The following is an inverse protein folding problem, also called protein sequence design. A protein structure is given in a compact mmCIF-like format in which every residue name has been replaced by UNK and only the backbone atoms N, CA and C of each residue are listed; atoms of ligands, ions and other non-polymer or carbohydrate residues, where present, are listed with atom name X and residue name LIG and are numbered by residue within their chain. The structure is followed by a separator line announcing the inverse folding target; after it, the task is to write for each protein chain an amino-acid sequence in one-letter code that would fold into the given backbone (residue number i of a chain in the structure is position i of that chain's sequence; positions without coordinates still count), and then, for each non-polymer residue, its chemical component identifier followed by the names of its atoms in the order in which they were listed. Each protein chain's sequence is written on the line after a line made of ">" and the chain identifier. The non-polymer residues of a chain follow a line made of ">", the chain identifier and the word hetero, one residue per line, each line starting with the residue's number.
data_IF_733140288406
#
_entry.id   IF_733140288406
#
_cell.length_a   1.000
_cell.length_b   1.000
_cell.length_c   1.000
_cell.angle_alpha   90.00
_cell.angle_beta   90.00
_cell.angle_gamma   90.00
#
_symmetry.space_group_name_H-M   'P 1'
#
loop_
_entity.id
_entity.type
_entity.pdbx_description
1 polymer ?
#
# COMPACT_ATOMS: atom_id res chain seq x y z
N UNK A 1 55.50 0.95 29.77
CA UNK A 1 54.21 1.26 29.32
C UNK A 1 53.97 0.08 28.26
N UNK A 2 54.60 0.96 26.64
CA UNK A 2 54.12 0.54 25.73
C UNK A 2 53.84 -1.06 25.64
N UNK A 3 55.35 -1.48 26.00
CA UNK A 3 55.66 -3.18 25.91
C UNK A 3 54.97 -3.99 26.73
N UNK A 4 54.61 -3.24 28.01
CA UNK A 4 53.68 -3.66 29.26
C UNK A 4 52.45 -4.40 28.87
N UNK A 5 51.97 -3.11 28.23
CA UNK A 5 50.65 -3.09 27.76
C UNK A 5 50.19 -4.12 26.43
N UNK A 6 51.43 -3.92 25.49
CA UNK A 6 51.29 -5.46 24.61
C UNK A 6 51.43 -6.26 25.02
N UNK A 7 52.37 -6.89 26.18
CA UNK A 7 52.25 -7.94 26.79
C UNK A 7 50.85 -8.72 27.82
N UNK A 8 50.45 -7.34 28.08
CA UNK A 8 49.34 -8.10 28.71
C UNK A 8 48.38 -8.08 28.07
N UNK A 9 48.07 -7.26 26.53
CA UNK A 9 46.50 -8.08 25.55
C UNK A 9 47.21 -9.24 25.01
N UNK A 10 48.43 -9.71 25.34
CA UNK A 10 48.92 -11.09 24.20
C UNK A 10 48.67 -12.20 25.46
N UNK A 11 48.34 -12.34 26.68
CA UNK A 11 47.78 -13.17 27.17
C UNK A 11 47.06 -14.21 26.86
N UNK A 12 47.24 -15.22 26.70
CA UNK A 12 46.25 -16.24 26.17
C UNK A 12 45.31 -16.58 26.64
N UNK A 13 44.41 -15.56 28.01
CA UNK A 13 42.78 -16.27 28.37
C UNK A 13 42.25 -14.53 27.10
N UNK A 14 43.09 -13.54 26.84
CA UNK A 14 42.64 -13.01 25.48
C UNK A 14 42.17 -13.52 24.43
N UNK A 15 42.95 -13.97 24.17
CA UNK A 15 42.63 -14.91 22.92
C UNK A 15 41.87 -15.66 22.99
N UNK A 16 41.55 -16.73 23.97
CA UNK A 16 40.27 -17.33 24.04
C UNK A 16 39.03 -16.67 23.88
N UNK A 17 39.03 -15.27 24.99
CA UNK A 17 37.60 -14.66 25.11
C UNK A 17 37.51 -14.12 24.00
N UNK A 18 38.18 -13.26 23.15
CA UNK A 18 38.13 -12.96 21.79
C UNK A 18 38.06 -13.95 20.80
N UNK A 19 38.42 -15.25 20.58
CA UNK A 19 37.88 -16.16 20.04
C UNK A 19 36.06 -16.74 20.22
N UNK A 20 35.83 -16.75 21.76
CA UNK A 20 34.74 -17.37 22.12
C UNK A 20 33.54 -15.89 21.40
N UNK A 21 34.08 -14.64 21.77
CA UNK A 21 33.24 -13.64 21.23
C UNK A 21 32.94 -13.44 19.67
N UNK A 22 34.32 -13.81 18.78
CA UNK A 22 34.14 -13.88 17.46
C UNK A 22 33.54 -14.57 16.83
N UNK A 23 33.55 -16.61 17.67
CA UNK A 23 32.08 -17.24 16.99
C UNK A 23 31.12 -16.53 17.41
N UNK A 24 30.92 -16.45 18.50
CA UNK A 24 29.81 -15.63 18.94
C UNK A 24 28.85 -14.76 18.19
N UNK A 25 29.73 -13.62 17.69
CA UNK A 25 29.54 -12.38 16.67
C UNK A 25 29.05 -13.23 15.48
N UNK A 26 29.40 -14.18 15.08
CA UNK A 26 29.79 -15.06 13.37
C UNK A 26 27.82 -15.41 13.71
N UNK A 27 27.80 -16.28 14.98
CA UNK A 27 26.19 -17.27 14.82
C UNK A 27 25.61 -15.89 14.85
N UNK A 28 25.61 -14.96 15.81
CA UNK A 28 24.69 -13.80 15.72
C UNK A 28 24.52 -13.32 14.49
N UNK A 29 25.22 -13.11 13.55
CA UNK A 29 25.24 -12.17 12.78
C UNK A 29 24.68 -13.18 11.34
N UNK A 30 24.76 -14.39 11.44
CA UNK A 30 24.14 -15.75 10.56
C UNK A 30 22.49 -15.41 10.84
N UNK A 31 22.36 -15.20 12.36
CA UNK A 31 21.23 -15.53 12.97
C UNK A 31 19.98 -14.29 12.54
N UNK A 32 20.83 -12.80 12.55
CA UNK A 32 20.36 -12.06 12.11
C UNK A 32 19.94 -12.22 10.52
N UNK A 33 20.80 -12.22 9.67
CA UNK A 33 20.73 -12.39 8.36
C UNK A 33 19.31 -13.31 8.58
N UNK A 34 19.03 -14.85 8.56
CA UNK A 34 18.62 -15.71 8.29
C UNK A 34 16.94 -14.78 8.83
N UNK A 35 16.89 -14.37 9.85
CA UNK A 35 15.79 -13.51 10.36
C UNK A 35 15.27 -12.62 9.59
N UNK A 36 15.98 -11.96 8.97
CA UNK A 36 15.61 -11.12 7.89
C UNK A 36 15.36 -11.55 6.52
N UNK A 37 15.72 -12.72 6.06
CA UNK A 37 15.26 -13.75 5.13
C UNK A 37 13.61 -14.25 5.75
N UNK A 38 13.36 -14.47 6.78
CA UNK A 38 12.57 -15.09 7.12
C UNK A 38 11.39 -14.27 7.63
N UNK A 39 11.55 -12.96 7.84
CA UNK A 39 10.82 -11.71 8.54
C UNK A 39 10.32 -10.78 7.17
N UNK A 40 11.44 -9.70 6.96
CA UNK A 40 11.47 -8.69 6.15
C UNK A 40 10.89 -8.91 4.78
N UNK A 41 12.05 -10.19 4.62
CA UNK A 41 11.96 -9.77 2.57
C UNK A 41 10.51 -10.58 2.51
N UNK A 42 10.06 -11.32 3.17
CA UNK A 42 8.18 -12.12 2.55
C UNK A 42 7.38 -11.00 2.40
N UNK A 43 7.74 -9.58 3.37
CA UNK A 43 6.63 -9.04 3.65
C UNK A 43 6.94 -7.87 2.21
N UNK A 44 8.09 -7.67 2.14
CA UNK A 44 8.51 -6.52 0.99
C UNK A 44 7.79 -6.78 -0.22
N UNK A 45 8.53 -8.67 -0.69
CA UNK A 45 7.96 -9.46 -1.75
C UNK A 45 6.29 -9.60 -1.81
N UNK A 46 5.66 -9.33 -0.81
CA UNK A 46 4.27 -9.74 -0.60
C UNK A 46 3.37 -8.01 -0.92
N UNK A 47 4.15 -7.02 -0.55
CA UNK A 47 3.64 -5.37 -0.59
C UNK A 47 4.15 -4.87 -2.17
N UNK A 48 5.43 -5.42 -2.41
CA UNK A 48 5.91 -5.45 -4.31
C UNK A 48 4.76 -5.96 -5.10
N UNK A 49 4.59 -7.19 -4.81
CA UNK A 49 3.32 -7.96 -5.66
C UNK A 49 1.83 -7.38 -5.82
N UNK A 50 1.72 -7.21 -4.45
CA UNK A 50 0.57 -6.61 -3.95
C UNK A 50 0.21 -5.22 -5.03
N UNK A 51 1.47 -4.38 -4.99
CA UNK A 51 1.41 -3.11 -5.81
C UNK A 51 1.36 -3.96 -7.54
N UNK A 52 2.26 -4.70 -8.14
CA UNK A 52 2.25 -4.59 -9.35
C UNK A 52 0.99 -4.46 -9.97
N UNK A 53 0.79 -5.91 -9.22
CA UNK A 53 -0.72 -6.71 -9.72
C UNK A 53 -1.90 -6.04 -9.88
N UNK A 54 -2.05 -5.06 -9.20
CA UNK A 54 -3.40 -4.18 -8.37
C UNK A 54 -3.59 -2.84 -10.38
N UNK A 55 -4.84 -3.31 -10.15
CA UNK A 55 -5.90 -2.68 -11.58
C UNK A 55 -6.75 -1.25 -10.73
N UNK A 56 -6.61 -0.05 -11.00
CA UNK A 56 -7.20 0.92 -10.84
C UNK A 56 -8.52 1.52 -11.81
N UNK A 57 -9.86 1.19 -11.47
CA UNK A 57 -10.72 1.87 -12.27
C UNK A 57 -10.77 2.83 -11.71
N UNK A 58 -10.98 4.14 -12.34
CA UNK A 58 -11.28 5.33 -12.28
C UNK A 58 -12.37 5.33 -13.00
N UNK A 59 -13.34 6.17 -11.88
CA UNK A 59 -14.82 6.84 -12.39
C UNK A 59 -14.60 7.88 -12.49
N UNK A 60 -14.63 8.66 -13.12
CA UNK A 60 -14.23 9.91 -13.88
C UNK A 60 -14.19 10.31 -15.15
N UNK A 61 -15.19 11.40 -15.77
CA UNK A 61 -15.00 11.68 -16.80
C UNK A 61 -13.95 12.90 -17.28
N UNK A 62 -14.30 14.18 -16.75
CA UNK A 62 -13.23 15.18 -16.82
C UNK A 62 -12.24 15.31 -16.36
N UNK A 63 -12.02 14.65 -15.03
CA UNK A 63 -11.47 14.66 -14.24
C UNK A 63 -10.29 13.49 -14.39
N UNK A 64 -10.48 12.63 -15.11
CA UNK A 64 -10.15 11.14 -15.86
C UNK A 64 -8.43 11.24 -15.82
N UNK A 65 -8.08 11.85 -16.98
CA UNK A 65 -6.41 12.90 -17.24
C UNK A 65 -5.88 12.92 -16.19
N UNK A 66 -6.54 13.61 -15.15
CA UNK A 66 -5.89 14.14 -13.90
C UNK A 66 -5.84 13.14 -12.94
N UNK A 67 -6.54 12.18 -12.60
CA UNK A 67 -6.20 10.95 -12.03
C UNK A 67 -5.46 9.83 -12.28
N UNK A 68 -5.48 9.86 -13.52
CA UNK A 68 -4.63 8.97 -14.37
C UNK A 68 -3.09 8.88 -14.32
N UNK A 69 -2.80 10.36 -14.73
CA UNK A 69 -1.60 11.15 -14.92
C UNK A 69 -1.05 10.71 -13.12
N UNK A 70 -1.85 11.53 -11.99
CA UNK A 70 -1.62 11.26 -11.10
C UNK A 70 -1.07 9.53 -10.23
N UNK A 71 -1.76 8.55 -10.80
CA UNK A 71 -1.73 7.22 -10.35
C UNK A 71 -0.38 7.17 -11.16
N UNK A 72 -0.11 7.35 -12.63
CA UNK A 72 0.54 6.92 -13.15
C UNK A 72 2.45 7.55 -13.09
N UNK A 73 2.43 8.61 -12.81
CA UNK A 73 2.93 9.11 -12.23
C UNK A 73 3.99 9.08 -10.88
N UNK A 74 3.56 8.65 -9.93
CA UNK A 74 3.69 7.85 -9.15
C UNK A 74 4.31 6.74 -9.17
N UNK A 75 4.69 6.04 -10.15
CA UNK A 75 4.91 4.73 -10.58
C UNK A 75 4.70 4.02 -9.24
N UNK A 76 3.50 3.48 -8.55
CA UNK A 76 3.36 2.79 -7.98
C UNK A 76 2.33 2.27 -8.27
N UNK A 77 1.41 2.46 -9.23
CA UNK A 77 0.60 1.37 -10.02
C UNK A 77 0.35 2.03 -11.63
N UNK A 78 0.71 0.98 -12.38
CA UNK A 78 0.94 1.23 -14.01
C UNK A 78 -0.50 0.98 -14.71
N UNK A 79 -1.64 0.12 -14.28
CA UNK A 79 -2.39 -0.34 -14.86
C UNK A 79 -3.79 0.43 -14.44
N UNK A 80 -4.41 1.37 -15.09
CA UNK A 80 -6.00 2.17 -14.74
C UNK A 80 -6.57 1.47 -15.99
N UNK A 81 -8.02 1.95 -15.77
CA UNK A 81 -9.07 1.52 -16.56
C UNK A 81 -10.31 3.11 -16.23
N UNK A 82 -10.48 3.72 -17.39
CA UNK A 82 -11.60 4.58 -17.25
C UNK A 82 -12.95 3.96 -17.17
N UNK A 83 -13.48 3.83 -15.82
CA UNK A 83 -15.25 3.63 -16.51
C UNK A 83 -16.29 4.54 -16.65
N UNK A 84 -16.93 4.31 -17.19
CA UNK A 84 -17.76 5.25 -17.98
C UNK A 84 -19.42 4.85 -17.07
N UNK A 85 -20.10 5.65 -16.98
CA UNK A 85 -21.47 5.55 -16.59
C UNK A 85 -22.32 4.60 -16.69
N UNK A 86 -22.37 4.38 -18.12
CA UNK A 86 -23.07 3.31 -18.89
C UNK A 86 -22.22 2.02 -18.83
N UNK A 87 -20.95 1.50 -18.22
CA UNK A 87 -20.33 0.19 -18.12
C UNK A 87 -19.73 0.52 -16.59
N UNK A 88 -20.43 0.77 -15.55
CA UNK A 88 -19.94 0.52 -14.15
C UNK A 88 -19.44 -1.15 -14.14
N UNK A 89 -20.70 -2.07 -14.57
CA UNK A 89 -20.12 -3.25 -14.72
C UNK A 89 -18.39 -3.65 -15.12
N UNK A 90 -17.99 -3.18 -15.91
CA UNK A 90 -16.72 -3.11 -16.14
C UNK A 90 -15.86 -3.41 -14.76
N UNK A 91 -15.87 -2.65 -14.33
CA UNK A 91 -14.87 -2.48 -12.83
C UNK A 91 -15.15 -3.60 -11.91
N UNK A 92 -16.10 -4.47 -12.01
CA UNK A 92 -16.14 -5.57 -11.31
C UNK A 92 -14.69 -6.29 -10.94
N UNK A 93 -13.71 -6.48 -11.87
CA UNK A 93 -12.97 -7.72 -12.01
C UNK A 93 -11.60 -6.58 -11.30
N UNK A 94 -12.02 -5.35 -11.03
CA UNK A 94 -10.99 -4.63 -10.73
C UNK A 94 -10.97 -4.58 -8.98
N UNK A 95 -9.97 -4.25 -8.38
CA UNK A 95 -9.21 -4.47 -7.05
C UNK A 95 -9.27 -3.03 -6.49
N UNK A 96 -9.49 -1.98 -7.19
CA UNK A 96 -9.43 -0.71 -6.75
C UNK A 96 -10.26 0.61 -7.05
N UNK A 97 -11.28 1.05 -6.92
CA UNK A 97 -12.00 1.39 -6.94
C UNK A 97 -11.80 3.24 -6.59
N UNK A 98 -11.09 4.17 -7.69
CA UNK A 98 -11.49 5.58 -7.68
C UNK A 98 -12.55 6.33 -7.95
N UNK A 99 -12.89 7.04 -6.91
CA UNK A 99 -14.37 7.20 -7.72
C UNK A 99 -13.88 9.45 -7.35
N UNK A 100 -14.14 9.72 -8.55
CA UNK A 100 -14.16 11.10 -8.41
C UNK A 100 -15.88 11.73 -7.65
N UNK A 101 -16.37 12.06 -6.90
CA UNK A 101 -17.29 12.49 -6.31
C UNK A 101 -18.03 13.54 -7.46
N UNK A 102 -18.30 14.01 -7.65
CA UNK A 102 -18.97 15.24 -8.59
C UNK A 102 -19.62 14.61 -9.75
N UNK A 103 -18.35 13.84 -10.27
CA UNK A 103 -19.19 13.32 -11.23
C UNK A 103 -20.03 12.00 -11.37
N UNK A 104 -19.78 11.49 -10.35
CA UNK A 104 -20.27 10.29 -9.91
C UNK A 104 -21.57 9.48 -8.96
N UNK A 105 -21.53 10.37 -8.09
CA UNK A 105 -22.31 10.85 -6.73
C UNK A 105 -24.00 10.15 -7.29
N UNK A 106 -24.70 10.33 -8.14
CA UNK A 106 -25.81 10.24 -8.82
C UNK A 106 -25.60 8.09 -9.08
N UNK A 107 -24.37 7.35 -9.27
CA UNK A 107 -24.26 6.28 -9.35
C UNK A 107 -23.18 5.79 -8.28
N UNK A 108 -23.23 6.22 -6.64
CA UNK A 108 -22.47 5.92 -5.53
C UNK A 108 -23.24 4.26 -5.49
N UNK A 109 -24.29 4.47 -5.38
CA UNK A 109 -24.52 2.97 -5.35
C UNK A 109 -25.19 2.11 -5.98
N UNK A 110 -24.49 2.47 -7.29
CA UNK A 110 -24.34 1.19 -8.26
C UNK A 110 -22.64 0.66 -7.89
N UNK A 111 -21.88 1.78 -7.68
CA UNK A 111 -20.62 1.43 -7.61
C UNK A 111 -20.30 0.74 -6.42
N UNK A 112 -21.05 0.72 -5.27
CA UNK A 112 -21.21 -0.16 -4.16
C UNK A 112 -21.50 -1.06 -4.01
N UNK A 113 -22.40 -1.59 -5.30
CA UNK A 113 -23.17 -3.34 -5.46
C UNK A 113 -22.47 -3.67 -6.24
N UNK A 114 -21.52 -3.29 -7.19
CA UNK A 114 -20.53 -4.51 -7.87
C UNK A 114 -18.88 -4.15 -7.06
N UNK A 115 -19.30 -3.49 -6.27
CA UNK A 115 -17.84 -3.88 -5.06
C UNK A 115 -17.33 -5.19 -4.60
N UNK A 116 -16.64 -5.92 -4.43
CA UNK A 116 -15.92 -6.86 -3.91
C UNK A 116 -15.47 -6.85 -2.72
N UNK A 117 -15.86 -7.11 -1.61
CA UNK A 117 -15.85 -6.85 0.17
C UNK A 117 -13.65 -6.67 -0.26
N UNK A 118 -13.15 -7.32 -0.84
CA UNK A 118 -11.82 -7.32 -1.35
C UNK A 118 -11.46 -6.12 -2.19
N UNK A 119 -12.25 -5.47 -2.79
CA UNK A 119 -12.24 -3.87 -3.32
C UNK A 119 -11.79 -3.25 -2.75
N UNK A 120 -10.61 -2.24 -2.78
CA UNK A 120 -10.81 -0.99 -1.84
C UNK A 120 -11.51 0.07 -2.40
N UNK A 121 -12.45 0.98 -1.99
CA UNK A 121 -13.27 2.33 -2.50
C UNK A 121 -12.62 3.68 -2.21
N UNK A 122 -12.36 4.13 -3.05
CA UNK A 122 -11.44 5.77 -2.59
C UNK A 122 -12.66 6.22 -3.43
N UNK A 123 -13.39 7.24 -2.25
CA UNK A 123 -13.72 8.37 -2.98
C UNK A 123 -13.33 9.60 -2.94
N UNK A 124 -12.92 10.31 -3.67
CA UNK A 124 -12.50 11.63 -4.14
C UNK A 124 -12.74 12.45 -4.51
N UNK A 125 -12.99 13.56 -3.36
CA UNK A 125 -13.92 14.49 -3.67
C UNK A 125 -13.28 16.08 -2.96
N UNK A 126 -12.76 16.47 -4.43
CA UNK A 126 -12.10 17.73 -3.74
C UNK A 126 -12.53 18.64 -2.96
N UNK A 127 -11.96 19.92 -2.56
CA UNK A 127 -12.16 21.03 -2.33
C UNK A 127 -13.10 21.73 -3.59
N UNK A 128 -14.12 22.18 -3.51
CA UNK A 128 -15.21 23.00 -4.41
C UNK A 128 -16.23 21.90 -5.30
N UNK A 129 -16.01 20.77 -4.93
CA UNK A 129 -16.89 19.65 -5.73
C UNK A 129 -18.06 19.72 -4.73
N UNK A 130 -19.61 19.25 -4.99
CA UNK A 130 -20.71 19.15 -3.93
C UNK A 130 -20.52 18.50 -2.64
N UNK A 131 -21.05 18.80 -1.69
CA UNK A 131 -20.84 18.23 -0.60
C UNK A 131 -21.44 16.50 -0.11
N UNK A 132 -20.64 15.61 0.12
CA UNK A 132 -21.31 14.24 -0.01
C UNK A 132 -22.04 14.76 1.16
N UNK A 133 -23.33 14.06 0.96
CA UNK A 133 -24.65 14.08 1.30
C UNK A 133 -24.52 12.80 2.92
N UNK A 134 -25.37 13.25 3.86
CA UNK A 134 -25.39 12.60 4.95
C UNK A 134 -25.63 10.62 4.77
N UNK A 135 -27.02 10.75 3.79
CA UNK A 135 -26.70 9.10 3.25
C UNK A 135 -26.15 8.60 2.39
N UNK A 136 -25.16 9.23 1.50
CA UNK A 136 -24.26 8.42 0.75
C UNK A 136 -23.06 8.39 1.85
N UNK A 137 -22.76 8.91 3.16
CA UNK A 137 -21.52 8.88 3.89
C UNK A 137 -22.10 8.05 4.48
N UNK A 138 -22.68 7.75 5.24
CA UNK A 138 -23.16 6.53 5.78
C UNK A 138 -23.07 5.14 4.95
N UNK A 139 -23.53 5.41 3.70
CA UNK A 139 -23.32 3.70 2.89
C UNK A 139 -22.11 4.12 2.48
N UNK A 140 -21.43 4.86 2.38
CA UNK A 140 -19.68 4.45 2.03
C UNK A 140 -19.04 3.81 3.49
N UNK A 141 -18.95 4.35 4.51
CA UNK A 141 -18.89 4.64 5.51
C UNK A 141 -19.14 2.73 6.00
N UNK A 142 -20.39 2.47 5.62
CA UNK A 142 -20.50 1.14 6.07
C UNK A 142 -19.50 -0.22 5.55
N UNK A 143 -19.20 0.26 3.84
CA UNK A 143 -18.30 -0.64 2.79
C UNK A 143 -17.49 -0.95 4.19
N UNK A 144 -16.67 -1.77 3.83
CA UNK A 144 -15.17 -2.39 3.92
C UNK A 144 -14.22 -2.17 2.82
N UNK A 145 -13.17 -1.55 3.48
CA UNK A 145 -11.81 -0.74 2.81
C UNK A 145 -12.80 0.33 1.95
N UNK A 146 -13.29 1.13 2.74
CA UNK A 146 -14.00 2.38 1.90
C UNK A 146 -12.95 3.45 2.57
N UNK A 147 -12.84 4.31 1.74
CA UNK A 147 -12.22 5.94 2.32
C UNK A 147 -12.35 6.88 1.54
N UNK A 148 -13.34 8.26 2.17
CA UNK A 148 -13.12 9.63 1.41
C UNK A 148 -12.18 10.71 1.69
N UNK A 149 -11.88 11.08 0.28
CA UNK A 149 -10.55 11.52 0.69
C UNK A 149 -10.92 13.25 -0.13
N UNK A 150 -10.33 14.32 0.10
CA UNK A 150 -10.85 15.72 -0.25
C UNK A 150 -9.24 16.33 -0.54
N UNK A 151 -8.66 15.70 -0.24
CA UNK A 151 -6.99 16.61 -0.75
C UNK A 151 -6.29 15.84 -1.59
N UNK A 152 -5.93 16.05 -2.94
CA UNK A 152 -4.86 15.48 -3.67
C UNK A 152 -3.69 14.77 -3.40
N UNK A 153 -2.92 15.64 -2.36
CA UNK A 153 -1.35 15.17 -1.87
C UNK A 153 -1.81 13.74 -0.97
N UNK A 154 -3.29 13.79 -0.11
CA UNK A 154 -3.40 12.47 0.47
C UNK A 154 -4.37 11.32 -0.63
N UNK A 155 -4.72 11.87 -1.21
CA UNK A 155 -4.99 10.74 -2.73
C UNK A 155 -4.43 9.55 -2.67
N UNK A 156 -3.06 9.59 -3.05
CA UNK A 156 -1.90 8.89 -3.35
C UNK A 156 -1.72 7.82 -2.26
N UNK A 157 -1.47 8.37 -0.99
CA UNK A 157 -1.42 7.30 0.17
C UNK A 157 -2.69 6.86 0.63
N UNK A 158 -3.71 7.57 0.35
CA UNK A 158 -5.23 6.57 0.65
C UNK A 158 -5.13 5.39 -0.10
N UNK A 159 -4.88 5.62 -1.40
CA UNK A 159 -4.69 4.79 -1.98
C UNK A 159 -3.84 3.25 -1.85
N UNK A 160 -2.39 3.84 -1.42
CA UNK A 160 -1.49 2.85 -1.59
C UNK A 160 -1.65 2.06 -0.12
N UNK A 161 -2.44 2.98 0.94
CA UNK A 161 -2.13 2.63 2.61
C UNK A 161 -3.55 1.48 2.49
N UNK A 162 -4.76 1.75 1.26
CA UNK A 162 -5.89 1.13 0.68
C UNK A 162 -5.22 -0.30 0.25
N UNK A 163 -3.98 -0.33 -0.57
CA UNK A 163 -3.47 -1.53 -1.29
C UNK A 163 -2.92 -2.71 -0.16
N UNK A 164 -2.60 -2.33 0.71
CA UNK A 164 -1.78 -2.23 2.58
C UNK A 164 -2.72 -3.77 2.73
N UNK A 165 -4.01 -2.49 2.93
CA UNK A 165 -4.97 -3.31 3.80
C UNK A 165 -5.66 -3.98 3.26
N UNK A 166 -6.51 -3.97 2.24
CA UNK A 166 -7.11 -5.03 1.60
C UNK A 166 -5.88 -6.08 1.06
N UNK A 167 -6.40 -7.14 1.20
CA UNK A 167 -6.01 -8.77 1.12
C UNK A 167 -5.99 -9.07 -0.42
N UNK A 168 -5.06 -9.13 -0.66
CA UNK A 168 -4.92 -9.63 -2.42
C UNK A 168 -5.79 -11.44 -2.66
N UNK A 169 -7.28 -11.63 -2.87
CA UNK A 169 -7.65 -12.84 -3.02
C UNK A 169 -7.18 -13.01 -3.53
N UNK A 170 -6.21 -14.38 -3.74
CA UNK A 170 -5.69 -15.17 -4.98
C UNK A 170 -6.75 -16.00 -5.39
N UNK A 171 -7.46 -15.51 -6.45
CA UNK A 171 -8.18 -16.50 -7.56
C UNK A 171 -7.28 -17.55 -7.99
#
# INVERSE_FOLDING_TARGET
>A
MINEIATFFSHSWFAIIGGLATLSMIVCGLYTVFLLFKGVIPVWYRIGIGLSKRKVAIFADKEYSNLDSLIKDSKIFNETIKIHKNDIKKAETETIFLVHWGEYKSKIDKIIEIKKTSTALIVYSPQGADKIDQASLKKIDNEPNSVIVNFRGRLLNDIFTSVITTSYDKK
#
